data_IF_372163281973
#
_entry.id   IF_372163281973
#
_cell.length_a   1.000
_cell.length_b   1.000
_cell.length_c   1.000
_cell.angle_alpha   90.00
_cell.angle_beta   90.00
_cell.angle_gamma   90.00
#
_symmetry.space_group_name_H-M   'P 1'
#
loop_
_entity.id
_entity.type
_entity.pdbx_description
1 polymer ?
#
# COMPACT_ATOMS: atom_id res chain seq x y z
N UNK A 1 -56.93 -47.39 -9.57
CA UNK A 1 -55.53 -47.42 -10.03
C UNK A 1 -54.67 -46.95 -9.31
N UNK A 2 -53.69 -48.33 -9.16
CA UNK A 2 -52.61 -49.07 -7.61
C UNK A 2 -51.35 -48.37 -8.75
N UNK A 3 -50.83 -47.44 -8.15
CA UNK A 3 -49.10 -47.57 -8.81
C UNK A 3 -48.52 -48.19 -8.10
N UNK A 4 -47.79 -49.21 -8.47
CA UNK A 4 -46.60 -50.34 -7.80
C UNK A 4 -45.39 -49.13 -7.75
N UNK A 5 -44.78 -48.81 -7.02
CA UNK A 5 -43.42 -48.38 -6.22
C UNK A 5 -42.47 -49.28 -6.02
N UNK A 6 -41.55 -49.50 -7.51
CA UNK A 6 -40.54 -50.42 -7.81
C UNK A 6 -39.06 -49.92 -6.70
N UNK A 7 -38.58 -50.46 -5.51
CA UNK A 7 -37.57 -50.15 -5.00
C UNK A 7 -36.16 -50.49 -5.88
N UNK A 8 -35.26 -50.35 -6.53
CA UNK A 8 -33.84 -50.50 -6.94
C UNK A 8 -32.59 -50.45 -5.46
N UNK A 9 -32.55 -51.25 -4.61
CA UNK A 9 -31.26 -50.96 -4.23
C UNK A 9 -29.84 -51.18 -5.18
N UNK A 10 -29.04 -49.90 -5.16
CA UNK A 10 -28.13 -50.25 -5.68
C UNK A 10 -26.72 -50.10 -4.50
N UNK A 11 -25.96 -51.92 -4.73
CA UNK A 11 -25.08 -52.12 -3.89
C UNK A 11 -24.20 -51.57 -4.38
N UNK A 12 -23.93 -49.70 -3.81
CA UNK A 12 -22.61 -49.33 -4.30
C UNK A 12 -21.72 -49.89 -2.95
N UNK A 13 -20.66 -50.50 -3.59
CA UNK A 13 -19.38 -50.99 -2.89
C UNK A 13 -18.48 -49.38 -2.61
N UNK A 14 -18.66 -49.36 -1.34
CA UNK A 14 -17.71 -47.90 -1.01
C UNK A 14 -16.35 -48.85 -0.66
N UNK A 15 -15.07 -48.57 -1.63
CA UNK A 15 -14.15 -48.65 -1.32
C UNK A 15 -13.23 -47.95 0.10
N UNK A 16 -12.80 -48.29 1.03
CA UNK A 16 -12.41 -48.22 2.09
C UNK A 16 -11.26 -46.71 1.90
N UNK A 17 -11.63 -45.66 1.59
CA UNK A 17 -10.83 -44.72 1.79
C UNK A 17 -10.25 -44.90 3.20
N UNK A 18 -8.86 -45.13 3.01
CA UNK A 18 -8.04 -45.30 4.25
C UNK A 18 -7.71 -43.79 4.38
N UNK A 19 -8.24 -42.85 5.27
CA UNK A 19 -7.72 -41.91 5.74
C UNK A 19 -6.93 -42.28 6.77
N UNK A 20 -5.36 -42.64 6.44
CA UNK A 20 -4.25 -42.35 7.74
C UNK A 20 -4.44 -41.17 8.37
N UNK A 21 -4.25 -41.17 9.89
CA UNK A 21 -4.20 -40.25 10.45
C UNK A 21 -2.89 -39.81 9.87
N UNK A 22 -3.14 -38.33 9.83
CA UNK A 22 -2.10 -37.10 9.71
C UNK A 22 -1.42 -37.45 11.36
N UNK A 23 0.09 -37.55 11.43
CA UNK A 23 0.59 -37.59 13.09
C UNK A 23 1.82 -38.16 13.18
N UNK A 24 1.77 -39.44 12.00
CA UNK A 24 3.18 -40.26 12.69
C UNK A 24 4.19 -40.27 11.57
N UNK A 25 5.66 -39.37 11.46
CA UNK A 25 6.54 -39.79 10.81
C UNK A 25 7.07 -40.96 11.10
N UNK A 26 6.93 -42.41 10.28
CA UNK A 26 7.34 -43.17 11.04
C UNK A 26 8.47 -43.84 10.34
N UNK A 27 9.79 -44.30 11.03
CA UNK A 27 11.32 -44.70 10.98
C UNK A 27 11.45 -46.10 10.74
N UNK A 28 11.97 -46.96 10.00
CA UNK A 28 12.05 -46.38 8.91
C UNK A 28 11.25 -45.63 8.16
N UNK A 29 11.40 -44.61 6.90
CA UNK A 29 10.31 -44.39 6.20
C UNK A 29 9.96 -45.27 5.21
N UNK A 30 8.89 -45.34 4.56
CA UNK A 30 8.50 -46.32 3.51
C UNK A 30 9.13 -46.09 2.36
N UNK A 31 9.24 -47.15 1.20
CA UNK A 31 10.07 -47.80 0.23
C UNK A 31 9.87 -46.13 -0.57
N UNK A 32 10.74 -45.50 -1.04
CA UNK A 32 10.70 -44.24 -2.10
C UNK A 32 9.94 -42.89 -1.70
N UNK A 33 9.82 -42.60 -0.40
CA UNK A 33 9.67 -41.35 0.23
C UNK A 33 10.91 -40.27 0.09
N UNK A 34 11.90 -40.54 -0.62
CA UNK A 34 12.56 -39.76 -0.89
C UNK A 34 11.97 -38.84 -1.82
N UNK A 35 11.24 -39.44 -3.26
CA UNK A 35 10.43 -38.41 -3.76
C UNK A 35 9.77 -37.77 -3.50
N UNK A 36 10.34 -36.21 -3.77
CA UNK A 36 9.44 -35.01 -3.09
C UNK A 36 8.12 -34.98 -3.68
N UNK A 37 7.42 -35.65 -4.01
CA UNK A 37 5.50 -35.71 -4.07
C UNK A 37 5.12 -36.67 -3.17
N UNK A 38 6.13 -37.46 -1.97
CA UNK A 38 5.57 -38.35 -0.86
C UNK A 38 6.07 -37.50 0.76
N UNK A 39 6.97 -36.72 0.59
CA UNK A 39 7.70 -36.19 1.89
C UNK A 39 7.44 -34.69 1.65
N UNK A 40 7.32 -34.15 0.77
CA UNK A 40 6.48 -32.52 0.49
C UNK A 40 5.76 -32.02 0.56
N UNK A 41 4.34 -32.52 1.05
CA UNK A 41 3.78 -31.97 1.74
C UNK A 41 3.46 -31.93 3.21
N UNK A 42 4.10 -33.19 3.72
CA UNK A 42 4.28 -33.29 5.39
C UNK A 42 5.60 -32.54 5.64
N UNK A 43 6.35 -32.18 5.08
CA UNK A 43 8.08 -31.46 5.70
C UNK A 43 7.14 -30.00 5.62
N UNK A 44 5.79 -29.33 4.97
CA UNK A 44 5.79 -28.47 4.67
C UNK A 44 4.37 -27.76 5.88
N UNK A 45 4.14 -28.76 6.54
CA UNK A 45 3.40 -28.52 7.63
C UNK A 45 4.11 -29.14 8.71
N UNK A 46 4.68 -29.88 8.99
CA UNK A 46 5.46 -30.33 10.19
C UNK A 46 6.71 -30.67 10.32
N UNK A 47 7.48 -29.38 9.58
CA UNK A 47 9.32 -29.01 9.25
C UNK A 47 9.81 -29.68 10.78
N UNK A 48 9.48 -29.07 11.61
CA UNK A 48 9.50 -29.40 13.04
C UNK A 48 10.06 -30.83 13.50
N UNK A 49 8.92 -31.96 12.72
CA UNK A 49 9.38 -33.18 13.45
C UNK A 49 10.24 -33.86 12.45
N UNK A 50 10.58 -33.70 10.97
CA UNK A 50 11.82 -33.74 9.97
C UNK A 50 12.87 -33.30 10.98
N UNK A 51 13.19 -32.34 11.06
CA UNK A 51 14.06 -31.58 11.67
C UNK A 51 15.31 -32.23 12.79
N UNK A 52 14.15 -32.65 13.83
CA UNK A 52 15.01 -34.11 14.96
C UNK A 52 15.51 -34.72 14.16
N UNK A 53 15.33 -35.46 12.91
CA UNK A 53 16.53 -36.83 12.65
C UNK A 53 17.18 -35.82 11.42
N UNK A 54 16.97 -34.80 10.45
CA UNK A 54 17.48 -34.64 9.14
C UNK A 54 17.71 -33.00 9.56
N UNK A 55 19.00 -33.04 10.85
CA UNK A 55 19.62 -32.42 10.64
C UNK A 55 21.11 -31.93 11.01
N UNK A 56 21.71 -31.16 10.70
CA UNK A 56 23.47 -30.84 10.75
C UNK A 56 24.06 -31.80 11.80
N UNK A 57 24.83 -32.38 11.32
CA UNK A 57 25.40 -34.02 12.48
C UNK A 57 24.99 -34.94 12.40
N UNK A 58 23.39 -35.24 11.86
CA UNK A 58 22.76 -36.59 12.04
C UNK A 58 23.53 -37.57 10.92
N UNK A 59 22.92 -38.52 11.40
CA UNK A 59 22.90 -39.55 9.75
C UNK A 59 22.37 -39.73 8.52
N UNK A 60 21.40 -38.57 8.84
CA UNK A 60 20.18 -38.59 7.77
C UNK A 60 20.63 -37.46 6.92
N UNK A 61 20.49 -37.29 5.69
CA UNK A 61 20.89 -36.06 4.89
C UNK A 61 19.66 -34.97 5.08
N UNK A 62 20.53 -33.83 5.47
CA UNK A 62 19.85 -32.73 5.63
C UNK A 62 18.94 -32.22 4.23
N UNK A 63 17.99 -31.30 4.21
CA UNK A 63 16.99 -30.89 3.16
C UNK A 63 18.11 -30.33 2.26
N UNK A 64 18.85 -29.82 2.56
CA UNK A 64 20.00 -28.54 1.74
C UNK A 64 20.73 -29.45 1.08
N UNK A 65 20.88 -30.99 1.43
CA UNK A 65 21.62 -31.38 0.58
C UNK A 65 20.82 -32.31 -0.69
N UNK A 66 19.59 -32.21 -0.97
CA UNK A 66 19.02 -32.41 -1.99
C UNK A 66 17.98 -31.22 -2.46
N UNK A 67 18.29 -30.22 -1.73
CA UNK A 67 17.18 -28.94 -2.00
C UNK A 67 18.36 -27.86 -1.71
N UNK A 68 19.16 -27.18 -2.79
CA UNK A 68 19.78 -26.29 -2.59
C UNK A 68 19.34 -24.96 -2.55
N UNK A 69 17.91 -24.72 -2.50
CA UNK A 69 17.73 -23.34 -2.07
C UNK A 69 16.96 -23.47 -0.91
N UNK A 70 16.66 -24.56 -0.09
CA UNK A 70 16.60 -24.76 1.31
C UNK A 70 17.00 -24.62 2.81
N UNK A 71 16.28 -23.81 3.41
CA UNK A 71 14.80 -23.15 3.23
C UNK A 71 14.91 -21.30 1.94
N UNK A 72 16.43 -21.01 2.25
CA UNK A 72 16.61 -20.28 1.06
C UNK A 72 18.17 -20.34 0.43
N UNK A 73 18.34 -20.00 -0.29
CA UNK A 73 19.19 -19.70 -0.99
C UNK A 73 20.79 -18.99 -0.39
N UNK A 74 21.78 -19.96 -0.77
CA UNK A 74 22.79 -18.91 0.07
C UNK A 74 23.42 -17.82 -0.22
N UNK A 75 23.12 -16.70 0.74
CA UNK A 75 23.04 -15.39 0.68
C UNK A 75 21.73 -14.84 0.98
N UNK A 76 20.67 -14.92 0.68
CA UNK A 76 19.69 -15.01 0.78
C UNK A 76 18.92 -13.64 2.36
N UNK A 77 20.00 -13.92 3.18
CA UNK A 77 19.67 -12.63 4.50
C UNK A 77 20.49 -11.44 3.50
N UNK A 78 20.92 -11.02 2.77
CA UNK A 78 21.72 -10.02 1.53
C UNK A 78 20.20 -8.89 1.90
N UNK A 79 20.40 -7.20 2.21
CA UNK A 79 18.60 -7.04 1.84
C UNK A 79 18.71 -6.92 0.67
N UNK A 80 19.55 -6.57 -0.39
CA UNK A 80 19.40 -6.77 -2.18
C UNK A 80 18.38 -7.61 -2.48
N UNK A 81 18.56 -8.78 -1.81
CA UNK A 81 18.07 -10.10 -2.11
C UNK A 81 16.71 -10.64 -1.38
N UNK A 82 16.81 -10.24 0.04
CA UNK A 82 15.65 -10.64 1.08
C UNK A 82 14.28 -9.67 1.00
N UNK A 83 14.69 -8.57 0.89
CA UNK A 83 14.21 -6.98 1.30
C UNK A 83 13.20 -6.53 -0.05
N UNK A 84 14.27 -6.81 -1.04
CA UNK A 84 14.08 -5.93 -2.75
C UNK A 84 12.07 -6.97 -3.10
N UNK A 85 11.91 -7.82 -2.50
CA UNK A 85 10.61 -8.59 -2.88
C UNK A 85 9.33 -7.73 -1.61
N UNK A 86 9.58 -7.09 -0.86
CA UNK A 86 8.83 -7.07 0.44
C UNK A 86 8.56 -5.59 0.25
N UNK A 87 8.31 -4.95 -0.43
CA UNK A 87 7.91 -3.31 -0.59
C UNK A 87 7.23 -3.11 -2.22
N UNK A 88 6.54 -2.14 -2.30
CA UNK A 88 5.76 -2.01 -3.44
C UNK A 88 4.52 -2.72 -3.42
N UNK A 89 4.26 -2.87 -4.48
CA UNK A 89 3.06 -3.62 -5.23
C UNK A 89 3.20 -5.28 -5.13
N UNK A 90 4.28 -5.32 -5.05
CA UNK A 90 4.67 -6.86 -4.97
C UNK A 90 4.75 -7.63 -3.50
N UNK A 91 5.28 -6.45 -2.79
CA UNK A 91 5.36 -6.49 -1.38
C UNK A 91 4.41 -7.35 -0.54
N UNK A 92 3.03 -7.08 -0.99
CA UNK A 92 1.78 -7.79 -0.40
C UNK A 92 1.93 -9.29 -0.43
N UNK A 93 1.70 -9.82 -1.46
CA UNK A 93 1.78 -11.11 -1.92
C UNK A 93 3.33 -11.84 -1.70
N UNK A 94 4.44 -10.80 -2.04
CA UNK A 94 5.60 -11.47 -1.19
C UNK A 94 5.59 -11.91 0.53
N UNK A 95 5.08 -11.06 1.02
CA UNK A 95 4.99 -10.84 2.71
C UNK A 95 3.95 -12.22 2.85
N UNK A 96 3.33 -12.16 2.21
CA UNK A 96 2.16 -13.24 2.19
C UNK A 96 2.44 -14.53 2.74
N UNK A 97 3.50 -14.78 1.25
CA UNK A 97 4.45 -16.07 0.75
C UNK A 97 5.50 -16.57 1.92
N UNK A 98 5.76 -15.41 2.35
CA UNK A 98 6.85 -15.23 3.48
C UNK A 98 6.20 -16.07 4.72
N UNK A 99 4.96 -15.40 5.28
CA UNK A 99 4.18 -15.79 6.48
C UNK A 99 3.31 -17.26 6.01
N UNK A 100 3.22 -17.42 4.84
CA UNK A 100 2.84 -19.01 4.65
C UNK A 100 3.82 -20.06 5.14
N UNK A 101 4.85 -19.72 5.25
CA UNK A 101 5.72 -21.17 5.54
C UNK A 101 6.75 -20.39 7.16
N UNK A 102 6.01 -18.66 7.16
CA UNK A 102 7.10 -18.70 8.78
C UNK A 102 5.93 -18.60 9.95
N UNK A 103 5.00 -18.93 9.69
CA UNK A 103 3.94 -19.40 10.42
C UNK A 103 3.80 -20.70 10.41
N UNK A 104 4.13 -20.85 12.05
CA UNK A 104 4.03 -22.22 12.75
C UNK A 104 5.48 -23.17 12.26
N UNK A 105 6.35 -22.58 12.09
CA UNK A 105 8.10 -23.22 12.12
C UNK A 105 8.29 -22.13 12.75
N UNK A 106 9.64 -22.72 13.45
CA UNK A 106 10.77 -21.96 14.42
C UNK A 106 11.38 -21.11 13.83
N UNK A 107 10.97 -20.43 12.44
CA UNK A 107 11.70 -19.16 11.51
C UNK A 107 11.66 -18.00 12.79
N UNK A 108 12.68 -17.55 12.47
CA UNK A 108 12.47 -16.02 13.11
C UNK A 108 11.49 -14.97 12.58
N UNK A 109 10.51 -14.06 13.82
CA UNK A 109 9.74 -12.88 13.14
C UNK A 109 10.24 -12.44 12.33
N UNK A 110 9.68 -11.13 12.05
CA UNK A 110 10.58 -10.11 11.16
C UNK A 110 11.06 -9.40 12.10
N UNK A 111 10.77 -9.19 13.58
CA UNK A 111 10.79 -8.30 14.40
C UNK A 111 12.19 -8.69 14.87
N UNK A 112 12.60 -9.74 14.93
CA UNK A 112 13.86 -10.16 15.55
C UNK A 112 14.80 -9.44 14.85
N UNK A 113 15.01 -9.22 13.89
CA UNK A 113 16.09 -8.33 13.16
C UNK A 113 15.63 -6.82 12.53
N UNK A 114 13.87 -6.47 12.40
CA UNK A 114 13.71 -5.35 12.22
C UNK A 114 12.56 -4.95 13.31
N UNK A 115 12.99 -4.23 14.83
CA UNK A 115 12.69 -4.40 15.80
C UNK A 115 11.43 -2.89 15.37
N UNK A 116 11.83 -2.09 14.51
CA UNK A 116 10.87 -1.47 14.46
C UNK A 116 9.68 -2.15 13.32
N UNK A 117 9.50 -3.39 12.89
CA UNK A 117 8.29 -3.52 12.07
C UNK A 117 7.27 -4.09 12.49
N UNK A 118 5.80 -3.73 12.03
CA UNK A 118 5.82 -2.79 10.74
C UNK A 118 6.13 -1.70 10.89
N UNK A 119 5.93 -1.24 12.59
CA UNK A 119 6.15 0.39 12.88
C UNK A 119 6.54 0.20 13.93
N UNK A 120 7.33 1.51 14.14
CA UNK A 120 8.23 1.59 15.48
C UNK A 120 7.06 1.91 17.04
N UNK A 121 7.69 1.59 18.40
CA UNK A 121 6.87 2.25 18.77
C UNK A 121 6.39 3.78 19.38
N UNK A 122 5.56 4.05 19.47
CA UNK A 122 5.16 5.65 19.33
C UNK A 122 4.64 6.02 18.15
N UNK A 123 4.73 5.08 16.67
CA UNK A 123 4.55 5.45 15.24
C UNK A 123 3.34 6.40 14.91
N UNK A 124 2.24 5.81 15.70
CA UNK A 124 1.19 6.24 15.56
C UNK A 124 0.58 8.35 16.09
N UNK A 125 1.68 7.97 17.16
CA UNK A 125 1.47 9.71 17.01
C UNK A 125 1.80 10.65 16.12
N UNK A 126 0.48 11.69 16.14
CA UNK A 126 0.52 12.47 15.41
C UNK A 126 1.60 13.02 14.42
N UNK A 127 3.05 13.46 15.24
CA UNK A 127 4.34 14.14 14.60
C UNK A 127 5.26 13.00 14.16
N UNK A 128 4.62 11.80 14.43
CA UNK A 128 5.58 10.68 14.02
C UNK A 128 5.45 10.38 12.69
N UNK A 129 4.55 9.79 12.23
CA UNK A 129 3.47 8.57 10.90
C UNK A 129 3.37 10.34 9.87
N UNK A 130 3.49 11.02 10.02
CA UNK A 130 2.81 12.20 9.38
C UNK A 130 4.12 12.69 8.98
N UNK A 131 5.32 12.76 9.71
CA UNK A 131 6.80 13.37 9.13
C UNK A 131 7.54 12.30 8.33
N UNK A 132 7.03 11.15 8.51
CA UNK A 132 7.54 9.94 8.23
C UNK A 132 6.90 10.03 7.09
N UNK A 133 6.01 10.33 6.61
CA UNK A 133 4.89 10.08 5.17
C UNK A 133 5.49 11.56 4.38
N UNK A 134 5.96 12.41 4.95
CA UNK A 134 6.53 13.40 4.03
C UNK A 134 7.47 13.24 4.04
N UNK A 135 8.98 12.61 4.87
CA UNK A 135 10.58 12.65 4.51
C UNK A 135 10.33 11.88 3.22
N UNK A 136 9.53 10.51 2.90
CA UNK A 136 9.48 9.42 1.39
C UNK A 136 9.02 10.58 0.30
N UNK A 137 8.31 11.59 0.44
CA UNK A 137 8.08 12.23 -1.08
C UNK A 137 6.24 12.49 -0.44
N UNK A 138 5.69 11.04 -0.78
CA UNK A 138 4.07 11.32 -0.20
C UNK A 138 4.19 9.60 0.67
N UNK A 139 2.79 9.57 1.66
CA UNK A 139 2.25 8.76 2.23
C UNK A 139 2.05 7.25 1.33
N UNK A 140 1.47 7.27 0.17
CA UNK A 140 1.50 6.54 -0.87
C UNK A 140 2.55 6.16 -0.90
N UNK A 141 3.61 6.78 -1.22
CA UNK A 141 5.36 6.09 -1.49
C UNK A 141 5.71 5.37 -0.31
N UNK A 142 5.23 5.91 0.88
CA UNK A 142 5.57 5.68 2.08
C UNK A 142 5.08 4.52 2.85
N UNK A 143 3.72 4.38 2.47
CA UNK A 143 2.90 3.45 3.07
C UNK A 143 2.24 2.35 2.49
N UNK A 144 1.93 2.91 1.16
CA UNK A 144 0.93 2.08 0.16
C UNK A 144 1.03 0.60 0.07
N UNK A 145 2.41 0.40 0.18
CA UNK A 145 2.88 -1.22 -0.20
C UNK A 145 1.68 -1.83 0.89
N UNK A 146 1.33 -1.66 2.27
CA UNK A 146 0.63 -2.07 2.95
C UNK A 146 -0.15 -1.80 3.49
N UNK A 147 -0.38 -0.71 3.05
CA UNK A 147 -2.04 0.11 3.13
C UNK A 147 -2.94 0.19 2.13
N UNK A 148 -2.35 -0.58 1.01
CA UNK A 148 -2.77 -0.64 -0.51
C UNK A 148 -3.05 0.48 -0.91
N UNK A 149 -3.53 0.78 -2.14
CA UNK A 149 -3.46 2.26 -3.24
C UNK A 149 -4.63 2.97 -2.92
N UNK A 150 -4.06 4.53 -2.59
CA UNK A 150 -4.37 5.22 -2.44
C UNK A 150 -4.53 5.29 -0.70
N UNK A 151 -3.68 4.48 -0.25
CA UNK A 151 -3.98 4.43 1.28
C UNK A 151 -5.53 4.05 1.81
N UNK A 152 -6.46 3.64 0.97
CA UNK A 152 -7.61 2.70 1.31
C UNK A 152 -7.36 2.04 2.35
N UNK A 153 -6.74 1.09 3.30
CA UNK A 153 -6.99 0.00 3.69
C UNK A 153 -6.67 -1.45 2.97
N UNK A 154 -5.95 -2.21 3.69
CA UNK A 154 -6.58 -3.69 3.34
C UNK A 154 -7.15 -4.42 4.74
N UNK A 155 -7.31 -5.84 4.55
CA UNK A 155 -7.47 -6.53 5.59
C UNK A 155 -6.94 -6.22 7.14
N UNK A 156 -5.70 -5.96 6.60
CA UNK A 156 -4.96 -5.48 8.22
C UNK A 156 -4.05 -4.67 8.37
N UNK A 157 -4.70 -3.55 7.56
CA UNK A 157 -4.01 -2.15 7.22
C UNK A 157 -5.24 -1.09 7.23
N UNK A 158 -5.30 -0.19 8.18
CA UNK A 158 -6.05 0.97 8.22
C UNK A 158 -5.93 1.78 7.28
N UNK A 159 -7.23 2.35 6.97
CA UNK A 159 -7.31 3.41 6.03
C UNK A 159 -7.24 4.32 6.51
N UNK A 160 -6.44 5.70 5.59
CA UNK A 160 -6.30 7.11 5.97
C UNK A 160 -6.97 7.75 6.52
N UNK A 161 -8.63 7.50 6.03
CA UNK A 161 -9.56 8.25 6.45
C UNK A 161 -10.54 7.74 7.30
N UNK A 162 -9.82 6.74 8.17
CA UNK A 162 -10.24 6.17 9.27
C UNK A 162 -10.05 7.23 10.34
N UNK A 163 -8.81 7.97 10.38
CA UNK A 163 -8.25 9.31 11.30
C UNK A 163 -7.94 10.41 10.39
N UNK A 164 -7.72 10.37 9.35
CA UNK A 164 -8.05 11.29 8.23
C UNK A 164 -8.99 11.95 7.68
N UNK A 165 -10.41 12.04 7.87
CA UNK A 165 -11.32 12.23 7.34
C UNK A 165 -11.66 12.90 5.41
N UNK A 166 -10.42 14.11 5.86
CA UNK A 166 -10.37 15.14 4.58
C UNK A 166 -8.43 14.36 3.98
N UNK A 167 -8.45 13.59 3.84
CA UNK A 167 -7.16 13.02 3.61
C UNK A 167 -7.21 12.41 1.94
N UNK A 168 -7.02 12.31 0.69
CA UNK A 168 -6.04 13.23 0.81
C UNK A 168 -6.00 14.86 0.16
N UNK A 169 -7.30 14.93 -0.06
CA UNK A 169 -8.84 16.07 -0.41
C UNK A 169 -10.13 15.50 0.10
N UNK A 170 -10.72 16.50 0.77
CA UNK A 170 -12.45 16.36 1.10
C UNK A 170 -12.97 15.91 -0.14
N UNK A 171 -14.32 15.19 -0.01
CA UNK A 171 -15.31 14.55 -1.49
C UNK A 171 -15.31 15.88 -2.15
N UNK A 172 -15.70 15.71 -3.69
CA UNK A 172 -15.55 16.90 -3.93
C UNK A 172 -14.59 18.19 -4.52
N UNK A 173 -13.49 17.84 -4.34
CA UNK A 173 -12.25 18.82 -4.25
C UNK A 173 -12.19 19.17 -5.72
N UNK A 174 -12.68 18.94 -6.85
CA UNK A 174 -12.56 18.89 -7.99
C UNK A 174 -14.08 20.46 -8.18
N UNK A 175 -14.99 20.45 -7.37
CA UNK A 175 -15.87 21.58 -7.57
C UNK A 175 -14.99 22.69 -7.10
N UNK A 176 -15.07 23.82 -7.81
CA UNK A 176 -14.38 24.94 -7.66
C UNK A 176 -15.06 25.75 -6.52
N UNK A 177 -16.24 25.79 -6.59
CA UNK A 177 -16.90 26.38 -5.04
C UNK A 177 -16.44 25.63 -3.54
N UNK A 178 -16.14 24.19 -3.97
CA UNK A 178 -15.28 23.59 -2.56
C UNK A 178 -13.85 23.79 -2.11
N UNK A 179 -13.36 23.54 -3.63
CA UNK A 179 -12.22 23.99 -3.47
C UNK A 179 -11.23 25.63 -3.32
N UNK A 180 -12.43 26.31 -3.58
CA UNK A 180 -12.26 28.19 -3.48
C UNK A 180 -12.25 28.68 -1.76
N UNK A 181 -13.13 27.34 -1.11
CA UNK A 181 -12.79 28.33 0.51
C UNK A 181 -11.42 27.39 1.15
N UNK A 182 -10.77 26.81 0.44
CA UNK A 182 -9.70 25.78 1.41
C UNK A 182 -8.26 27.09 1.02
N UNK A 183 -7.54 27.65 2.39
CA UNK A 183 -6.91 28.41 2.58
C UNK A 183 -5.23 27.63 1.71
N UNK A 184 -4.76 28.39 0.68
CA UNK A 184 -3.70 27.98 -0.10
C UNK A 184 -2.14 28.24 0.86
N UNK A 185 -2.52 28.22 2.04
CA UNK A 185 -1.12 27.69 3.34
C UNK A 185 -1.45 26.71 3.74
N UNK A 186 -2.41 25.70 3.50
CA UNK A 186 -2.81 24.38 3.86
C UNK A 186 -2.37 23.58 2.75
N UNK A 187 -2.95 23.98 1.29
CA UNK A 187 -2.42 23.53 0.23
C UNK A 187 -0.64 22.98 -0.23
N UNK A 188 -0.23 24.38 0.28
CA UNK A 188 1.31 24.14 0.45
C UNK A 188 2.35 23.57 1.04
N UNK A 189 2.12 22.82 1.66
CA UNK A 189 2.48 21.48 2.22
C UNK A 189 2.64 20.22 1.39
N UNK A 190 1.91 20.00 0.41
CA UNK A 190 1.65 18.99 -0.50
C UNK A 190 1.82 19.18 -2.47
N UNK A 191 1.36 20.55 -2.30
CA UNK A 191 1.66 21.11 -3.63
C UNK A 191 2.53 22.27 -4.01
N UNK A 192 3.28 22.83 -2.53
CA UNK A 192 4.25 23.40 -2.79
C UNK A 192 3.93 25.18 -2.76
N UNK A 193 5.00 26.28 -2.11
CA UNK A 193 4.48 27.25 -1.83
C UNK A 193 4.00 27.84 -3.07
N UNK A 194 3.80 27.52 -4.37
CA UNK A 194 3.10 28.10 -5.46
C UNK A 194 1.94 27.50 -5.76
N UNK A 195 2.02 26.06 -5.55
CA UNK A 195 1.15 24.88 -6.30
C UNK A 195 1.91 24.54 -7.39
N UNK A 196 3.57 24.41 -7.25
CA UNK A 196 3.85 24.10 -8.23
C UNK A 196 4.40 22.64 -8.35
N UNK A 197 3.04 21.52 -7.63
CA UNK A 197 3.14 20.43 -7.66
C UNK A 197 3.74 19.77 -6.61
N UNK A 198 4.97 20.36 -5.94
CA UNK A 198 5.37 19.44 -4.77
C UNK A 198 5.56 18.20 -4.31
N UNK A 199 5.17 17.62 -3.24
CA UNK A 199 5.32 16.34 -3.19
C UNK A 199 4.00 15.04 -4.08
N UNK A 200 3.00 16.21 -3.85
CA UNK A 200 1.71 15.58 -4.46
C UNK A 200 1.77 15.44 -6.02
N UNK A 201 2.81 15.91 -6.55
CA UNK A 201 3.36 16.02 -8.42
C UNK A 201 2.18 16.46 -9.18
N UNK A 202 0.99 17.45 -8.58
CA UNK A 202 0.19 18.24 -9.48
C UNK A 202 0.24 19.26 -8.97
N UNK A 203 0.59 20.18 -9.96
CA UNK A 203 0.46 21.67 -9.89
C UNK A 203 -0.73 22.07 -10.31
N UNK A 204 -0.83 23.39 -9.57
CA UNK A 204 -2.45 24.14 -9.76
C UNK A 204 -2.33 24.44 -11.38
N UNK A 205 -1.45 24.58 -12.47
CA UNK A 205 -1.47 25.13 -13.51
C UNK A 205 -2.27 23.86 -14.79
N UNK A 206 -2.18 22.58 -13.87
CA UNK A 206 -2.61 21.41 -14.60
C UNK A 206 -4.43 21.87 -14.96
N UNK A 207 -4.83 22.73 -14.15
CA UNK A 207 -6.20 23.25 -14.25
C UNK A 207 -6.15 24.43 -14.13
N UNK A 208 -5.30 25.28 -13.64
CA UNK A 208 -5.69 26.87 -13.69
C UNK A 208 -4.13 27.22 -15.14
N UNK A 209 -4.50 27.36 -16.06
CA UNK A 209 -3.71 27.62 -16.91
C UNK A 209 -2.69 28.70 -17.28
N UNK A 210 -3.26 30.08 -16.73
CA UNK A 210 -2.74 31.07 -16.21
C UNK A 210 -1.59 31.53 -14.42
N UNK A 211 -1.80 29.96 -13.74
CA UNK A 211 -1.59 29.92 -12.32
C UNK A 211 -0.04 28.96 -12.19
N UNK A 212 0.65 29.61 -11.66
CA UNK A 212 0.77 30.95 -10.64
C UNK A 212 0.85 31.64 -12.34
N UNK A 213 1.00 33.28 -11.86
CA UNK A 213 0.81 33.78 -12.79
C UNK A 213 2.40 34.75 -13.26
N UNK A 214 2.64 34.91 -14.56
CA UNK A 214 4.36 34.85 -14.29
C UNK A 214 4.46 36.55 -13.89
N UNK A 215 5.93 36.59 -13.57
CA UNK A 215 6.38 37.47 -13.22
C UNK A 215 5.81 39.09 -13.69
N UNK A 216 5.99 39.29 -14.90
CA UNK A 216 5.15 40.48 -15.76
C UNK A 216 3.84 40.55 -15.81
N UNK A 217 2.80 39.39 -15.09
CA UNK A 217 1.46 39.77 -15.22
C UNK A 217 0.59 40.82 -14.88
N UNK A 218 1.37 42.09 -14.46
CA UNK A 218 0.99 43.05 -14.02
C UNK A 218 1.21 43.89 -15.10
N UNK A 219 2.23 43.91 -16.16
CA UNK A 219 2.97 44.62 -17.13
C UNK A 219 1.48 44.08 -18.05
N UNK A 220 1.62 42.79 -18.65
CA UNK A 220 0.47 42.24 -19.47
C UNK A 220 -0.85 42.47 -19.16
N UNK A 221 -1.31 42.51 -17.91
CA UNK A 221 -2.65 42.84 -17.28
C UNK A 221 -2.40 44.24 -17.16
N UNK A 222 -2.07 45.25 -16.98
CA UNK A 222 -1.98 46.76 -17.25
C UNK A 222 -2.39 47.33 -18.74
N UNK A 223 -1.36 46.45 -19.07
CA UNK A 223 -1.21 46.35 -21.12
C UNK A 223 -2.48 46.03 -21.49
N UNK A 224 -3.38 45.30 -21.19
CA UNK A 224 -4.79 44.56 -21.67
C UNK A 224 -5.93 45.95 -21.34
N UNK A 225 -6.08 45.60 -19.51
CA UNK A 225 -6.15 47.06 -18.93
C UNK A 225 -6.88 48.26 -19.93
N UNK A 226 -5.32 48.66 -20.46
CA UNK A 226 -5.55 50.10 -21.22
C UNK A 226 -5.78 49.86 -22.81
N UNK A 227 -6.20 48.84 -23.12
CA UNK A 227 -6.39 48.22 -24.45
C UNK A 227 -8.60 47.85 -24.60
N UNK A 228 -8.69 47.39 -23.46
CA UNK A 228 -10.18 46.65 -23.63
C UNK A 228 -10.85 47.65 -22.76
N UNK A 229 -10.13 48.22 -21.81
CA UNK A 229 -11.77 49.42 -21.07
C UNK A 229 -11.69 48.98 -19.87
N UNK A 230 -12.25 48.98 -18.53
CA UNK A 230 -12.05 49.15 -17.00
C UNK A 230 -13.77 48.15 -17.22
N UNK A 231 -14.52 48.19 -18.31
CA UNK A 231 -15.98 47.28 -17.96
C UNK A 231 -15.45 45.87 -18.20
N UNK A 232 -15.35 44.94 -18.45
CA UNK A 232 -14.98 43.94 -18.14
C UNK A 232 -13.80 43.36 -16.65
N UNK A 233 -13.22 44.24 -16.58
CA UNK A 233 -12.50 44.10 -15.64
C UNK A 233 -12.90 44.14 -14.09
N UNK A 234 -14.32 44.39 -13.75
CA UNK A 234 -15.14 44.85 -13.01
C UNK A 234 -16.11 43.42 -12.68
N UNK A 235 -15.96 42.38 -13.19
CA UNK A 235 -15.99 40.91 -13.64
C UNK A 235 -15.24 39.97 -12.01
N UNK A 236 -14.16 40.87 -12.04
CA UNK A 236 -13.17 40.37 -10.90
C UNK A 236 -12.56 41.64 -9.95
N UNK A 237 -13.18 42.86 -10.08
CA UNK A 237 -12.57 43.93 -9.47
C UNK A 237 -13.98 44.35 -9.26
N UNK A 238 -13.65 45.23 -7.72
CA UNK A 238 -14.79 46.51 -7.57
C UNK A 238 -14.47 47.59 -7.90
N UNK A 239 -15.57 48.42 -8.12
CA UNK A 239 -15.00 49.98 -8.63
C UNK A 239 -13.91 50.64 -7.16
N UNK A 240 -12.70 50.84 -8.09
CA UNK A 240 -12.06 51.46 -6.91
C UNK A 240 -10.61 51.05 -6.61
N UNK A 241 -10.58 49.30 -6.58
CA UNK A 241 -9.83 48.36 -6.55
C UNK A 241 -8.61 48.99 -7.11
N UNK A 242 -7.99 49.98 -7.11
CA UNK A 242 -6.66 50.47 -8.16
C UNK A 242 -5.31 50.29 -7.65
N UNK A 243 -4.42 49.44 -7.84
CA UNK A 243 -3.25 49.08 -7.50
C UNK A 243 -3.12 48.15 -6.83
N UNK A 244 -4.01 47.34 -5.99
CA UNK A 244 -3.79 46.68 -5.10
C UNK A 244 -3.12 45.21 -6.17
N UNK A 245 -1.83 44.40 -5.31
CA UNK A 245 -1.59 43.15 -5.96
C UNK A 245 -2.06 42.80 -6.49
N UNK A 246 -2.13 41.79 -7.31
CA UNK A 246 -2.96 40.58 -8.12
C UNK A 246 -3.11 39.68 -6.83
N UNK A 247 -3.04 39.04 -6.11
CA UNK A 247 -2.91 38.05 -4.73
C UNK A 247 -2.06 36.90 -5.61
N UNK A 248 -1.06 36.67 -5.25
CA UNK A 248 -0.21 35.58 -5.74
C UNK A 248 -0.84 34.05 -5.45
N UNK A 249 -2.04 34.05 -4.82
CA UNK A 249 -2.87 33.04 -4.26
C UNK A 249 -4.01 32.87 -4.32
N UNK A 250 -4.47 32.09 -4.34
CA UNK A 250 -6.52 31.52 -4.88
C UNK A 250 -7.43 32.24 -4.34
N UNK A 251 -7.08 33.28 -3.64
CA UNK A 251 -8.14 33.71 -2.85
C UNK A 251 -9.31 34.19 -3.19
N UNK A 252 -10.20 35.22 -2.52
CA UNK A 252 -10.91 35.51 -2.81
C UNK A 252 -11.54 36.13 -4.22
N UNK A 253 -10.48 37.16 -4.85
CA UNK A 253 -10.40 37.55 -5.85
C UNK A 253 -10.79 37.16 -7.15
N UNK A 254 -10.33 35.84 -6.77
CA UNK A 254 -10.59 34.43 -8.10
C UNK A 254 -11.77 34.01 -8.45
N UNK A 255 -11.89 33.00 -7.03
CA UNK A 255 -13.02 32.22 -6.62
C UNK A 255 -14.25 32.97 -6.14
N UNK A 256 -14.45 34.12 -5.56
CA UNK A 256 -15.66 34.85 -5.46
C UNK A 256 -16.12 34.31 -3.78
N UNK A 257 -16.47 34.81 -3.20
CA UNK A 257 -17.57 35.23 -2.03
C UNK A 257 -17.65 36.64 -2.07
N UNK A 258 -19.11 36.40 -2.27
CA UNK A 258 -20.09 37.22 -1.32
C UNK A 258 -21.54 36.90 -1.92
N UNK A 259 -22.28 36.62 -1.30
CA UNK A 259 -22.36 36.89 0.61
C UNK A 259 -22.01 34.75 1.33
#
# INVERSE_FOLDING_TARGET
MTTLLLLALGCGTTAPTTTTPSGAITFPHAEGYDAGALHGPEALQSGELCGGCHRDGSTAPTCASCHDTYPHAAGWLAGDVHGVGLTGEQGAAAREACTACHEGLSAPTCTTCHPSWPHPEGWAEIDRHGAWARSRGSAEAACGSCHGPRLKGTDTAPSCTECHEVYPHPARMTDPAVHAELDQTTCAACHGPVGEGGIAKVACSRCHATFPHPADQRVAHVATAARTGEAPCFACHAPGDGGAPIPSGCALACHGRTP
#
